data_IF_894792631983
#
_entry.id   IF_894792631983
#
_cell.length_a   1.000
_cell.length_b   1.000
_cell.length_c   1.000
_cell.angle_alpha   90.00
_cell.angle_beta   90.00
_cell.angle_gamma   90.00
#
_symmetry.space_group_name_H-M   'P 1'
#
loop_
_entity.id
_entity.type
_entity.pdbx_description
1 polymer ?
#
# COMPACT_ATOMS: atom_id res chain seq x y z
N UNK A 1 -1.42 14.41 21.20
CA UNK A 1 -2.57 13.63 20.40
C UNK A 1 -2.60 14.25 19.05
N UNK A 2 -2.34 13.57 18.27
CA UNK A 2 -2.16 13.94 16.56
C UNK A 2 -2.96 12.16 15.98
N UNK A 3 -3.97 11.97 16.73
CA UNK A 3 -4.44 10.23 16.24
C UNK A 3 -5.17 9.95 15.18
N UNK A 4 -5.93 11.64 15.19
CA UNK A 4 -6.93 11.74 14.03
C UNK A 4 -6.37 12.38 12.63
N UNK A 5 -5.22 13.10 12.43
CA UNK A 5 -4.15 13.22 11.52
C UNK A 5 -3.84 12.14 10.78
N UNK A 6 -2.91 10.95 11.57
CA UNK A 6 -2.58 9.60 11.08
C UNK A 6 -3.12 8.97 10.13
N UNK A 7 -4.56 8.65 11.23
CA UNK A 7 -5.68 7.93 10.91
C UNK A 7 -6.08 8.68 9.57
N UNK A 8 -6.71 9.24 9.21
CA UNK A 8 -7.29 10.03 8.30
C UNK A 8 -5.97 10.07 6.89
N UNK A 9 -4.69 9.93 7.23
CA UNK A 9 -3.91 9.86 6.21
C UNK A 9 -3.85 8.35 5.73
N UNK A 10 -3.87 7.33 6.62
CA UNK A 10 -3.71 6.69 6.57
C UNK A 10 -4.93 5.82 5.29
N UNK A 11 -6.15 6.50 5.99
CA UNK A 11 -7.52 5.78 5.25
C UNK A 11 -7.21 6.73 3.49
N UNK A 12 -7.08 7.84 3.74
CA UNK A 12 -6.36 8.45 1.89
C UNK A 12 -5.54 7.25 1.56
N UNK A 13 -4.40 6.75 2.28
CA UNK A 13 -3.39 5.98 1.33
C UNK A 13 -4.53 4.95 0.95
N UNK A 14 -5.44 4.07 1.66
CA UNK A 14 -5.98 3.39 1.07
C UNK A 14 -6.61 3.27 0.32
N UNK A 15 -7.47 3.96 0.23
CA UNK A 15 -8.50 4.68 -0.65
C UNK A 15 -7.73 5.20 -1.92
N UNK A 16 -6.74 5.73 -2.12
CA UNK A 16 -5.45 6.40 -3.32
C UNK A 16 -5.11 4.74 -4.04
N UNK A 17 -4.26 3.89 -3.12
CA UNK A 17 -4.16 2.15 -3.79
C UNK A 17 -5.36 1.61 -4.10
N UNK A 18 -6.81 1.82 -3.15
CA UNK A 18 -7.66 1.22 -4.07
C UNK A 18 -8.44 1.97 -5.36
N UNK A 19 -8.36 2.73 -5.23
CA UNK A 19 -8.89 3.55 -6.75
C UNK A 19 -7.45 4.12 -7.55
N UNK A 20 -6.77 2.74 -7.59
CA UNK A 20 -5.77 3.38 -8.91
C UNK A 20 -6.03 2.89 -10.09
N UNK A 21 -5.72 3.52 -11.15
CA UNK A 21 -6.15 3.88 -12.37
C UNK A 21 -4.97 4.54 -13.13
N UNK A 22 -4.96 3.79 -14.50
CA UNK A 22 -4.05 4.22 -15.63
C UNK A 22 -4.04 5.54 -15.32
N UNK A 23 -4.91 6.83 -14.76
CA UNK A 23 -5.42 7.56 -15.02
C UNK A 23 -5.22 8.92 -14.10
N UNK A 24 -5.33 8.38 -12.95
CA UNK A 24 -4.80 9.03 -11.52
C UNK A 24 -3.31 8.30 -11.16
N UNK A 25 -2.75 7.80 -11.82
CA UNK A 25 -1.20 6.90 -11.11
C UNK A 25 -0.75 7.78 -10.60
N UNK A 26 -0.02 8.91 -11.23
CA UNK A 26 0.74 10.08 -11.11
C UNK A 26 0.56 10.42 -10.29
N UNK A 27 -0.93 11.59 -10.19
CA UNK A 27 -0.77 11.80 -8.83
C UNK A 27 -1.54 11.42 -7.39
N UNK A 28 -2.11 10.22 -7.74
CA UNK A 28 -2.22 8.96 -6.39
C UNK A 28 -0.87 9.10 -6.06
N UNK A 29 0.02 8.39 -6.91
CA UNK A 29 1.84 8.33 -6.08
C UNK A 29 2.06 9.20 -5.93
N UNK A 30 1.65 10.52 -6.25
CA UNK A 30 2.48 11.77 -5.47
C UNK A 30 1.89 12.30 -3.86
N UNK A 31 0.46 12.24 -3.94
CA UNK A 31 -0.36 12.52 -3.12
C UNK A 31 0.57 11.47 -1.77
N UNK A 32 0.52 10.52 -2.31
CA UNK A 32 0.95 9.05 -1.41
C UNK A 32 2.03 9.17 -0.61
N UNK A 33 3.15 9.53 -1.89
CA UNK A 33 4.53 9.66 -1.35
C UNK A 33 4.42 11.34 -0.54
N UNK A 34 3.49 12.45 -0.82
CA UNK A 34 3.69 13.09 0.43
C UNK A 34 2.79 13.08 1.47
N UNK A 35 2.34 12.16 1.72
CA UNK A 35 1.66 11.53 3.15
C UNK A 35 2.43 10.64 3.50
N UNK A 36 3.60 9.67 3.08
CA UNK A 36 4.44 9.07 3.55
C UNK A 36 5.47 9.87 4.21
N UNK A 37 6.22 10.77 2.90
CA UNK A 37 6.92 11.52 4.07
C UNK A 37 6.81 12.05 5.37
N UNK A 38 5.56 12.54 5.44
CA UNK A 38 5.31 13.82 6.12
C UNK A 38 4.92 12.49 7.49
N UNK A 39 4.44 11.44 7.42
CA UNK A 39 4.07 10.48 8.92
C UNK A 39 5.39 9.27 8.89
N UNK A 40 6.20 9.23 8.04
CA UNK A 40 7.51 8.85 7.62
C UNK A 40 7.30 7.36 7.79
N UNK A 41 7.76 6.22 8.36
CA UNK A 41 8.25 4.51 7.96
C UNK A 41 7.12 3.97 8.76
N UNK A 42 6.28 4.47 9.69
CA UNK A 42 4.83 4.05 9.72
C UNK A 42 3.89 4.05 8.67
N UNK A 43 3.87 5.31 7.81
CA UNK A 43 2.77 5.48 6.44
C UNK A 43 3.27 4.89 5.46
N UNK A 44 5.18 4.15 4.94
CA UNK A 44 5.60 3.22 4.34
C UNK A 44 5.36 1.71 4.64
N UNK A 45 5.19 1.61 6.02
CA UNK A 45 4.54 0.16 5.93
C UNK A 45 3.06 -0.05 6.26
N UNK A 46 2.50 0.98 6.03
CA UNK A 46 0.99 0.75 5.83
C UNK A 46 0.86 0.84 4.39
N UNK A 47 1.26 1.35 3.54
CA UNK A 47 1.46 1.45 2.37
C UNK A 47 1.55 -0.04 1.84
N UNK A 48 2.70 -0.45 1.91
CA UNK A 48 2.88 -1.70 1.72
C UNK A 48 2.21 -2.62 2.37
N UNK A 49 1.80 -3.33 3.28
CA UNK A 49 0.52 -3.50 3.73
C UNK A 49 -0.61 -3.66 2.77
N UNK A 50 -1.18 -2.25 2.38
CA UNK A 50 -2.24 -2.13 1.61
C UNK A 50 -2.63 -2.53 0.15
N UNK A 51 -0.86 -2.44 -0.17
CA UNK A 51 -0.71 -2.78 -1.69
C UNK A 51 -0.52 -4.30 -1.69
N UNK A 52 0.42 -5.28 -0.72
CA UNK A 52 0.16 -6.56 -0.63
C UNK A 52 -1.51 -7.19 -0.12
N UNK A 53 -1.94 -6.38 0.03
CA UNK A 53 -3.28 -6.98 0.53
C UNK A 53 -4.40 -6.88 -0.86
N UNK A 54 -3.93 -5.97 -1.58
CA UNK A 54 -4.75 -5.65 -2.97
C UNK A 54 -3.90 -5.90 -4.10
N UNK A 55 -2.95 -6.26 -4.10
CA UNK A 55 -2.58 -6.94 -5.76
C UNK A 55 -2.33 -8.26 -5.21
N UNK A 56 -3.20 -8.81 -6.69
CA UNK A 56 -3.74 -10.37 -6.82
C UNK A 56 -2.39 -11.09 -7.23
N UNK A 57 -1.79 -11.90 -6.60
CA UNK A 57 -0.11 -12.71 -6.67
C UNK A 57 -0.48 -14.10 -7.20
N UNK A 58 -1.95 -14.76 -7.51
CA UNK A 58 -2.73 -15.84 -7.74
C UNK A 58 -2.70 -16.14 -9.47
N UNK A 59 -2.77 -14.39 -10.08
CA UNK A 59 -2.94 -14.61 -11.84
C UNK A 59 -2.03 -14.69 -12.38
N UNK A 60 -2.23 -15.46 -13.39
CA UNK A 60 -1.16 -16.35 -14.41
C UNK A 60 -0.04 -15.31 -15.18
N UNK A 61 -0.05 -14.08 -14.53
CA UNK A 61 1.02 -12.80 -15.60
C UNK A 61 -0.47 -12.09 -16.00
N UNK A 62 -1.31 -12.23 -16.38
CA UNK A 62 -2.62 -11.36 -16.97
C UNK A 62 -3.08 -10.72 -16.68
N UNK A 63 -2.79 -10.27 -15.12
CA UNK A 63 -3.00 -9.06 -14.11
C UNK A 63 -3.47 -7.70 -15.85
N UNK A 64 -5.17 -8.13 -16.28
CA UNK A 64 -5.35 -6.38 -16.95
C UNK A 64 -6.12 -5.95 -16.49
N UNK A 65 -6.44 -4.58 -16.17
CA UNK A 65 -6.48 -3.53 -15.20
C UNK A 65 -5.97 -3.06 -14.23
N UNK A 66 -6.67 -3.11 -13.29
CA UNK A 66 -6.63 -2.47 -11.51
C UNK A 66 -5.47 -3.06 -11.06
N UNK A 67 -5.41 -4.42 -11.38
CA UNK A 67 -4.21 -5.10 -10.47
C UNK A 67 -2.62 -4.65 -10.74
N UNK A 68 -2.61 -5.05 -12.27
CA UNK A 68 -1.89 -3.89 -12.98
C UNK A 68 -0.93 -2.89 -12.07
N UNK A 69 -1.72 -1.95 -11.66
CA UNK A 69 -1.10 -0.59 -11.54
C UNK A 69 -0.62 -0.80 -10.32
N UNK A 70 -1.54 -1.07 -9.06
CA UNK A 70 -1.13 -1.51 -8.21
C UNK A 70 0.34 -2.55 -8.00
N UNK A 71 0.08 -3.46 -8.40
CA UNK A 71 1.79 -4.27 -8.72
C UNK A 71 2.61 -3.34 -9.36
N UNK A 72 2.33 -2.50 -10.36
CA UNK A 72 3.57 -1.78 -10.28
C UNK A 72 3.92 -1.01 -9.43
N UNK A 73 3.58 -0.20 -8.59
CA UNK A 73 2.89 0.93 -8.04
C UNK A 73 3.92 0.07 -6.61
N UNK A 74 3.82 -1.02 -6.36
CA UNK A 74 4.87 -1.64 -5.16
C UNK A 74 5.90 -1.90 -5.69
N UNK A 75 6.18 -2.41 -7.03
CA UNK A 75 7.65 -2.83 -7.52
C UNK A 75 8.39 -1.92 -7.34
N UNK A 76 7.84 -0.60 -7.61
CA UNK A 76 8.56 0.46 -7.26
C UNK A 76 8.08 1.16 -5.79
N UNK A 77 8.11 0.95 -5.09
CA UNK A 77 7.60 0.98 -3.67
C UNK A 77 9.03 0.28 -2.97
N UNK A 78 8.63 -1.20 -3.30
CA UNK A 78 10.11 -1.93 -3.18
C UNK A 78 11.42 -1.31 -3.21
N UNK A 79 11.43 -0.69 -4.99
CA UNK A 79 12.62 -0.55 -5.01
C UNK A 79 13.17 0.65 -4.69
N UNK A 80 12.30 1.50 -4.35
CA UNK A 80 12.78 2.98 -3.26
C UNK A 80 13.23 2.46 -1.88
N UNK A 81 12.35 1.76 -1.89
CA UNK A 81 12.43 0.92 -0.52
C UNK A 81 14.06 0.42 0.09
N UNK A 82 14.31 -0.41 -0.70
CA UNK A 82 15.40 -1.47 -0.42
C UNK A 82 16.48 -0.93 -0.67
N UNK A 83 16.79 0.37 -0.68
CA UNK A 83 17.39 1.42 -0.95
C UNK A 83 18.08 2.34 0.64
N UNK A 84 16.66 1.78 1.52
CA UNK A 84 16.80 2.32 3.41
C UNK A 84 17.28 0.80 3.82
N UNK A 85 17.85 1.26 4.95
CA UNK A 85 18.06 0.40 6.05
C UNK A 85 17.50 0.15 6.63
N UNK A 86 15.95 0.31 6.91
CA UNK A 86 14.66 -0.23 7.17
C UNK A 86 13.92 -1.40 6.53
N UNK A 87 14.57 -1.39 5.06
CA UNK A 87 13.57 -2.23 4.13
C UNK A 87 13.23 -3.75 5.03
N UNK A 88 13.75 -4.40 4.75
CA UNK A 88 13.45 -5.59 5.75
C UNK A 88 12.79 -5.72 7.07
N UNK A 89 12.87 -5.12 7.55
CA UNK A 89 12.15 -4.19 8.89
C UNK A 89 10.62 -4.48 8.19
N UNK A 90 10.50 -3.47 8.05
CA UNK A 90 9.25 -2.58 7.01
C UNK A 90 8.44 -3.95 6.30
N UNK A 91 9.43 -4.38 5.44
CA UNK A 91 8.56 -5.62 4.96
C UNK A 91 8.21 -7.18 5.55
N UNK A 92 8.94 -7.52 6.37
CA UNK A 92 8.48 -8.35 7.05
C UNK A 92 7.37 -7.50 8.29
N UNK A 93 7.78 -6.78 8.66
CA UNK A 93 6.22 -6.20 9.41
C UNK A 93 5.26 -6.07 8.61
N UNK A 94 5.01 -5.90 7.31
CA UNK A 94 3.53 -5.77 6.47
C UNK A 94 3.31 -6.99 5.93
N UNK A 95 4.24 -8.01 5.82
CA UNK A 95 3.96 -9.19 5.90
C UNK A 95 3.32 -9.97 6.84
N UNK A 96 4.00 -9.80 8.15
CA UNK A 96 3.25 -10.88 9.77
C UNK A 96 2.28 -10.25 10.07
N UNK A 97 2.05 -8.68 9.68
CA UNK A 97 1.05 -8.25 10.30
C UNK A 97 0.12 -7.49 8.75
N UNK A 98 -0.61 -8.58 8.14
CA UNK A 98 -1.28 -8.40 6.78
C UNK A 98 -2.59 -7.36 7.21
N UNK A 99 -2.91 -6.34 6.32
CA UNK A 99 -4.20 -5.36 6.53
C UNK A 99 -5.19 -6.58 6.65
N UNK A 100 -5.97 -6.65 7.63
CA UNK A 100 -7.14 -7.51 7.42
C UNK A 100 -7.86 -6.65 7.38
N UNK A 101 -8.34 -6.43 5.70
CA UNK A 101 -9.27 -6.36 5.17
C UNK A 101 -10.16 -7.60 5.26
N UNK A 102 -10.83 -7.25 6.66
CA UNK A 102 -11.82 -8.25 7.31
C UNK A 102 -12.82 -7.78 6.21
N UNK A 103 -13.08 -9.18 5.31
CA UNK A 103 -14.33 -9.84 5.08
C UNK A 103 -14.69 -10.74 6.14
N UNK A 104 -14.83 -10.26 7.57
CA UNK A 104 -15.20 -11.51 8.23
C UNK A 104 -16.48 -11.81 7.26
N UNK A 105 -15.90 -13.28 6.44
CA UNK A 105 -16.81 -14.38 6.32
C UNK A 105 -17.04 -14.94 7.94
N UNK A 106 -18.15 -14.75 8.23
CA UNK A 106 -19.66 -15.24 9.49
C UNK A 106 -19.37 -16.79 8.63
N UNK A 107 -18.23 -17.45 9.38
CA UNK A 107 -18.54 -18.93 9.46
C UNK A 107 -19.68 -19.24 10.22
N UNK A 108 -20.73 -19.67 9.01
CA UNK A 108 -22.39 -20.47 10.00
C UNK A 108 -21.86 -21.50 10.17
#
# INVERSE_FOLDING_TARGET
MNLDSLSLALSQISYLVDNLTKKNYRASQQEIQHIVNRHGPEADRHLLRCLFSHVDFSGDGKSSGKDFHQTQFLIQECVSLISKPNFISTLCYAIDNPLHYQKVRKSC
#
